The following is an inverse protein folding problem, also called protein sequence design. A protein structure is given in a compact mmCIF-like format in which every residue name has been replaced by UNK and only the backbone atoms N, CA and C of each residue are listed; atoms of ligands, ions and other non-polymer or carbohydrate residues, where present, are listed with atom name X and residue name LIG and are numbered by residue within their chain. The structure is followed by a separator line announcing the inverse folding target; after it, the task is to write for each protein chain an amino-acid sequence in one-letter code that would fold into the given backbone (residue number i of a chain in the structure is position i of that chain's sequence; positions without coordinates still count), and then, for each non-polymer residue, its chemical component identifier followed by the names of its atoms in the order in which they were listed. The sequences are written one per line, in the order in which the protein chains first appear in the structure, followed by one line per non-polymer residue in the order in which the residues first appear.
data_IF_297895259858
#
_entry.id   IF_297895259858
#
_cell.length_a   1.000
_cell.length_b   1.000
_cell.length_c   1.000
_cell.angle_alpha   90.00
_cell.angle_beta   90.00
_cell.angle_gamma   90.00
#
_symmetry.space_group_name_H-M   'P 1'
#
loop_
_entity.id
_entity.type
_entity.pdbx_description
1 polymer ?
#
# COMPACT_ATOMS: atom_id res chain seq x y z
N UNK A 1 -13.65 12.43 -27.18
CA UNK A 1 -13.07 13.17 -25.91
C UNK A 1 -13.74 13.32 -24.77
N UNK A 2 -13.30 12.23 -23.98
CA UNK A 2 -13.72 12.42 -22.77
C UNK A 2 -13.67 13.34 -21.82
N UNK A 3 -14.71 13.89 -21.07
CA UNK A 3 -14.46 14.85 -20.35
C UNK A 3 -13.25 14.80 -19.10
N UNK A 4 -12.18 16.09 -18.98
CA UNK A 4 -11.61 15.82 -17.68
C UNK A 4 -11.97 15.41 -16.68
N UNK A 5 -13.31 15.76 -16.32
CA UNK A 5 -13.91 15.49 -15.11
C UNK A 5 -13.62 14.51 -14.01
N UNK A 6 -14.26 13.06 -14.72
CA UNK A 6 -13.72 11.74 -13.87
C UNK A 6 -12.60 11.78 -13.32
N UNK A 7 -11.44 12.07 -14.22
CA UNK A 7 -9.93 11.69 -13.70
C UNK A 7 -10.19 12.49 -12.28
N UNK A 8 -10.08 14.16 -12.28
CA UNK A 8 -10.23 14.95 -11.27
C UNK A 8 -10.93 14.50 -9.64
N UNK A 9 -12.27 13.89 -10.12
CA UNK A 9 -13.11 13.47 -8.99
C UNK A 9 -12.33 12.17 -8.39
N UNK A 10 -11.75 11.15 -9.15
CA UNK A 10 -11.17 10.16 -8.64
C UNK A 10 -9.79 10.31 -7.85
N UNK A 11 -9.46 11.32 -7.99
CA UNK A 11 -7.93 11.56 -7.65
C UNK A 11 -8.42 12.52 -6.24
N UNK A 12 -9.54 13.33 -6.30
CA UNK A 12 -10.07 14.14 -5.08
C UNK A 12 -10.62 12.61 -4.05
N UNK A 13 -11.63 11.87 -4.35
CA UNK A 13 -11.82 10.58 -3.18
C UNK A 13 -10.41 9.76 -3.14
N UNK A 14 -9.79 9.57 -3.80
CA UNK A 14 -8.52 8.68 -3.09
C UNK A 14 -7.60 9.90 -2.01
N UNK A 15 -7.36 10.94 -2.56
CA UNK A 15 -6.70 12.03 -1.55
C UNK A 15 -7.62 11.99 -0.52
N UNK A 16 -8.66 11.92 -0.17
CA UNK A 16 -9.65 12.46 0.83
C UNK A 16 -9.73 10.67 1.86
N UNK A 17 -9.66 9.78 1.40
CA UNK A 17 -9.73 8.49 1.64
C UNK A 17 -8.00 8.30 2.38
N UNK A 18 -7.23 8.79 1.84
CA UNK A 18 -5.54 8.45 2.42
C UNK A 18 -5.50 9.36 3.54
N UNK A 19 -6.14 11.13 3.12
CA UNK A 19 -5.99 11.93 4.46
C UNK A 19 -7.43 12.00 5.45
N UNK A 20 -7.73 11.08 5.52
CA UNK A 20 -8.78 10.69 6.55
C UNK A 20 -8.30 9.84 6.87
N UNK A 21 -8.64 8.60 6.42
CA UNK A 21 -8.57 6.96 7.00
C UNK A 21 -6.87 6.45 6.82
N UNK A 22 -5.60 7.59 6.02
CA UNK A 22 -4.62 6.75 6.32
C UNK A 22 -3.97 7.48 7.56
N UNK A 23 -4.20 8.70 7.54
CA UNK A 23 -4.07 9.69 8.61
C UNK A 23 -4.23 9.17 10.34
N UNK A 24 -5.57 8.56 10.08
CA UNK A 24 -6.30 8.43 11.15
C UNK A 24 -5.49 6.88 11.25
N UNK A 25 -5.57 5.64 10.71
CA UNK A 25 -4.74 4.53 11.13
C UNK A 25 -3.62 4.80 11.18
N UNK A 26 -2.54 5.66 10.90
CA UNK A 26 -1.23 5.67 10.95
C UNK A 26 -1.40 6.40 12.45
N UNK A 27 -1.87 6.86 12.51
CA UNK A 27 -2.02 8.07 14.40
C UNK A 27 -2.25 6.92 15.05
N UNK A 28 -3.32 6.23 14.83
CA UNK A 28 -4.00 4.72 16.26
C UNK A 28 -2.82 3.92 15.67
N UNK A 29 -1.97 3.49 14.93
CA UNK A 29 -0.83 2.98 14.90
C UNK A 29 0.53 3.54 15.72
N UNK A 30 0.59 4.32 15.60
CA UNK A 30 1.78 4.89 16.29
C UNK A 30 1.36 5.07 17.65
N UNK A 31 0.55 5.48 18.11
CA UNK A 31 -0.45 5.28 19.75
C UNK A 31 -0.37 4.06 20.21
N UNK A 32 -0.88 2.65 19.37
CA UNK A 32 -0.16 1.72 19.91
C UNK A 32 1.15 1.48 19.91
N UNK A 33 2.20 2.05 19.44
CA UNK A 33 3.51 1.39 19.78
C UNK A 33 3.83 2.61 20.65
N UNK A 34 3.31 3.71 21.08
CA UNK A 34 3.49 4.46 22.34
C UNK A 34 3.12 4.11 23.37
N UNK A 35 1.83 3.21 23.45
CA UNK A 35 1.75 2.26 24.16
C UNK A 35 2.03 0.65 24.66
N UNK A 36 2.95 0.42 23.80
CA UNK A 36 3.45 -1.07 23.74
C UNK A 36 2.06 -1.57 23.69
N UNK A 37 1.21 -1.35 23.15
CA UNK A 37 0.04 -1.90 22.66
C UNK A 37 -0.41 -2.78 21.85
N UNK A 38 0.19 -4.20 20.94
CA UNK A 38 -0.27 -4.36 19.91
C UNK A 38 -1.68 -4.46 19.49
N UNK A 39 -2.46 -4.95 20.00
CA UNK A 39 -4.17 -4.53 19.99
C UNK A 39 -4.10 -3.41 19.06
N UNK A 40 -3.98 -1.97 20.08
CA UNK A 40 -3.71 -1.27 19.46
C UNK A 40 -3.24 -0.84 18.25
N UNK A 41 -2.10 -1.43 18.04
CA UNK A 41 -1.55 -0.95 16.46
C UNK A 41 -2.07 -1.94 15.78
N UNK A 42 -2.33 -3.18 15.91
CA UNK A 42 -3.23 -4.03 15.10
C UNK A 42 -4.67 -3.22 14.44
N UNK A 43 -5.44 -2.19 15.36
CA UNK A 43 -6.43 -1.60 14.90
C UNK A 43 -6.14 -0.36 13.51
N UNK A 44 -4.98 0.27 14.24
CA UNK A 44 -4.20 1.10 13.59
C UNK A 44 -4.38 0.11 11.98
N UNK A 45 -3.51 -0.49 11.62
CA UNK A 45 -3.29 -1.66 10.83
C UNK A 45 -4.80 -1.48 10.24
N UNK A 46 -5.84 -2.02 10.42
CA UNK A 46 -6.50 -2.64 9.98
C UNK A 46 -7.54 -1.28 8.92
N UNK A 47 -7.18 0.12 10.24
CA UNK A 47 -7.75 1.38 9.16
C UNK A 47 -6.82 1.65 8.16
N UNK A 48 -5.31 1.06 8.26
CA UNK A 48 -5.05 1.57 6.67
C UNK A 48 -5.33 0.75 6.01
N UNK A 49 -5.55 -0.60 5.79
CA UNK A 49 -6.21 -1.26 5.71
C UNK A 49 -7.66 -1.18 4.31
N UNK A 50 -8.36 -0.75 5.22
CA UNK A 50 -9.83 0.04 4.99
C UNK A 50 -9.84 0.84 3.87
N UNK A 51 -8.96 1.97 4.12
CA UNK A 51 -8.13 3.28 3.51
C UNK A 51 -7.44 2.73 1.88
N UNK A 52 -7.32 1.28 1.96
CA UNK A 52 -6.66 0.75 0.51
C UNK A 52 -7.46 -0.06 0.21
N UNK A 53 -8.25 -0.78 0.41
CA UNK A 53 -9.69 -1.24 0.19
C UNK A 53 -10.69 -0.30 -0.44
N UNK A 54 -10.78 1.17 -0.17
CA UNK A 54 -11.26 2.17 -0.66
C UNK A 54 -11.21 2.68 -1.17
N UNK A 55 -9.26 2.56 -1.82
CA UNK A 55 -8.92 3.24 -2.56
C UNK A 55 -8.74 2.16 -4.47
N UNK A 56 -8.69 1.02 -3.72
CA UNK A 56 -9.40 -0.20 -5.00
C UNK A 56 -10.97 -0.02 -5.49
N UNK A 57 -11.65 0.26 -4.51
CA UNK A 57 -13.34 0.19 -4.98
C UNK A 57 -13.40 1.39 -5.70
N UNK A 58 -12.85 2.56 -5.10
CA UNK A 58 -12.99 3.73 -6.48
C UNK A 58 -12.03 3.87 -7.09
N UNK A 59 -11.04 3.09 -7.46
CA UNK A 59 -10.10 2.75 -8.86
C UNK A 59 -11.31 1.57 -9.57
N UNK A 60 -12.41 0.75 -9.00
CA UNK A 60 -13.04 -0.32 -9.84
C UNK A 60 -14.13 0.96 -10.19
N UNK A 61 -14.78 1.84 -9.66
CA UNK A 61 -15.95 2.43 -9.84
C UNK A 61 -15.65 3.02 -11.51
N UNK A 62 -14.10 4.04 -10.87
CA UNK A 62 -13.69 4.88 -12.39
C UNK A 62 -13.24 3.91 -13.64
N UNK A 63 -12.96 2.58 -13.37
CA UNK A 63 -12.58 1.78 -14.35
C UNK A 63 -10.99 2.36 -14.41
N UNK A 64 -10.35 2.60 -13.45
CA UNK A 64 -8.97 3.42 -14.02
C UNK A 64 -7.84 2.19 -12.81
N UNK A 65 -6.52 1.89 -12.87
CA UNK A 65 -5.47 1.45 -12.09
C UNK A 65 -4.53 2.77 -11.30
N UNK A 66 -3.70 2.08 -10.87
CA UNK A 66 -3.62 2.88 -9.90
C UNK A 66 -2.30 3.88 -10.69
N UNK A 67 -2.22 5.24 -10.96
CA UNK A 67 -1.18 5.78 -11.69
C UNK A 67 -0.15 5.94 -10.84
N UNK A 68 1.29 6.32 -11.83
CA UNK A 68 2.69 6.26 -11.43
C UNK A 68 2.57 6.68 -10.14
N UNK A 69 2.40 8.13 -10.54
CA UNK A 69 2.13 8.84 -9.36
C UNK A 69 1.84 8.34 -7.75
N UNK A 70 0.52 7.45 -7.30
CA UNK A 70 0.37 6.61 -6.67
C UNK A 70 0.85 5.89 -6.04
N UNK A 71 1.70 4.94 -7.52
CA UNK A 71 2.24 3.93 -6.93
C UNK A 71 3.52 4.44 -5.98
N UNK A 72 4.40 4.95 -7.16
CA UNK A 72 5.78 5.71 -5.86
C UNK A 72 5.61 6.27 -4.87
N UNK A 73 4.41 6.93 -4.54
CA UNK A 73 4.33 7.94 -3.16
C UNK A 73 3.71 6.43 -2.35
N UNK A 74 3.04 4.94 -2.57
CA UNK A 74 3.10 4.36 -1.85
C UNK A 74 4.43 3.30 -1.50
N UNK A 75 5.20 3.09 -2.84
CA UNK A 75 6.35 2.17 -2.32
C UNK A 75 6.98 3.48 -1.45
N UNK A 76 7.21 4.65 -1.73
CA UNK A 76 8.19 5.36 -1.38
C UNK A 76 7.79 5.34 0.52
N UNK A 77 6.34 5.27 0.92
CA UNK A 77 5.85 5.72 1.91
C UNK A 77 6.42 4.32 2.82
N UNK A 78 6.42 3.35 2.08
CA UNK A 78 6.25 1.31 2.28
C UNK A 78 8.30 1.30 2.50
N UNK A 79 8.94 2.05 1.87
CA UNK A 79 10.22 1.78 1.82
C UNK A 79 11.12 2.72 2.97
N UNK A 80 10.09 4.06 3.03
CA UNK A 80 10.76 4.87 4.41
C UNK A 80 10.78 4.61 5.50
N UNK A 81 8.91 4.10 5.63
CA UNK A 81 8.74 3.23 7.12
C UNK A 81 9.22 1.90 7.44
N UNK A 82 9.66 1.61 6.16
CA UNK A 82 10.75 -0.01 6.47
C UNK A 82 11.92 0.37 6.87
N UNK A 83 12.59 1.67 5.95
CA UNK A 83 13.94 1.78 6.47
C UNK A 83 13.78 2.29 8.31
N UNK A 84 13.13 3.25 8.62
CA UNK A 84 13.00 3.46 9.61
C UNK A 84 12.63 2.20 10.74
N UNK A 85 11.50 1.08 10.61
CA UNK A 85 11.81 0.10 11.65
C UNK A 85 12.99 -0.72 11.61
N UNK A 86 13.58 -1.11 10.42
CA UNK A 86 14.93 -1.83 10.29
C UNK A 86 15.75 -0.86 11.39
N UNK A 87 15.93 0.43 10.74
CA UNK A 87 17.36 1.28 12.03
C UNK A 87 16.99 1.05 13.41
N UNK A 88 15.26 1.26 13.78
CA UNK A 88 14.79 1.01 15.14
C UNK A 88 15.10 -0.32 15.46
N UNK A 89 15.42 -1.41 14.97
CA UNK A 89 15.40 -2.92 15.63
C UNK A 89 16.82 -2.56 15.55
N UNK A 90 17.30 -2.48 14.55
CA UNK A 90 18.79 -2.47 14.73
C UNK A 90 19.65 -1.80 15.36
N UNK A 91 19.03 -0.82 16.16
CA UNK A 91 19.39 0.09 17.40
C UNK A 91 19.03 -0.47 18.45
N UNK A 92 18.10 -1.47 18.97
CA UNK A 92 17.59 -2.37 20.03
C UNK A 92 16.35 -1.13 20.25
N UNK A 93 15.92 -0.30 19.80
CA UNK A 93 14.94 0.67 20.71
C UNK A 93 13.38 0.43 20.50
N UNK A 94 13.35 -0.92 19.93
CA UNK A 94 12.16 -1.45 19.70
C UNK A 94 11.98 -2.61 20.92
N UNK A 95 10.89 -2.30 21.80
CA UNK A 95 10.12 -3.38 22.88
C UNK A 95 9.49 -4.63 21.50
N UNK A 96 9.38 -5.89 22.28
CA UNK A 96 9.14 -7.18 21.51
C UNK A 96 7.58 -6.61 20.94
N UNK A 97 6.38 -6.08 21.50
CA UNK A 97 5.43 -5.63 21.07
C UNK A 97 5.21 -4.48 20.06
N UNK A 98 6.32 -3.82 20.06
CA UNK A 98 6.50 -2.45 18.81
C UNK A 98 7.19 -3.82 17.96
N UNK A 99 8.28 -4.21 17.80
CA UNK A 99 8.48 -5.42 16.49
C UNK A 99 7.30 -6.28 15.85
N UNK A 100 6.66 -7.10 16.99
CA UNK A 100 5.38 -7.87 16.14
C UNK A 100 4.24 -6.64 15.59
N UNK A 101 3.90 -5.53 16.28
CA UNK A 101 3.10 -4.63 15.74
C UNK A 101 4.01 -4.00 14.37
N UNK A 102 5.04 -3.57 13.98
CA UNK A 102 5.95 -3.70 13.01
C UNK A 102 5.86 -4.45 11.86
N UNK A 103 5.88 -6.06 12.08
CA UNK A 103 6.03 -6.69 11.09
C UNK A 103 4.39 -7.04 10.89
N UNK A 104 3.63 -7.24 11.64
CA UNK A 104 2.29 -7.05 11.23
C UNK A 104 1.81 -5.80 10.04
N UNK A 105 1.94 -4.47 10.39
CA UNK A 105 2.07 -3.73 9.54
C UNK A 105 2.46 -4.21 8.14
N UNK A 106 3.87 -3.89 8.31
CA UNK A 106 4.63 -4.81 6.67
C UNK A 106 3.80 -5.75 6.34
N UNK A 107 3.95 -7.04 6.92
CA UNK A 107 3.12 -8.11 6.25
C UNK A 107 1.77 -7.93 5.86
N UNK A 108 1.25 -7.55 6.47
CA UNK A 108 -0.65 -6.94 5.92
C UNK A 108 -0.55 -6.11 4.86
N UNK A 109 0.52 -5.37 4.78
CA UNK A 109 0.82 -4.08 3.74
C UNK A 109 1.18 -5.32 2.10
N UNK A 110 2.24 -5.78 2.62
CA UNK A 110 2.86 -6.46 1.61
C UNK A 110 2.20 -7.78 0.36
N UNK A 111 1.11 -8.55 2.03
CA UNK A 111 0.39 -9.22 1.31
C UNK A 111 -0.98 -8.84 1.14
N UNK A 112 -1.51 -7.47 0.88
CA UNK A 112 -2.31 -7.01 0.49
C UNK A 112 -2.27 -6.20 -1.07
N UNK A 113 -0.74 -5.88 -1.41
CA UNK A 113 -0.26 -5.57 -2.36
C UNK A 113 -0.26 -7.06 -3.38
N UNK A 114 -0.16 -7.81 -2.66
CA UNK A 114 0.14 -8.95 -3.91
C UNK A 114 -1.17 -9.42 -3.95
N UNK A 115 -2.07 -9.40 -2.99
CA UNK A 115 -3.45 -10.35 -3.25
C UNK A 115 -4.17 -9.03 -3.98
N UNK A 116 -3.74 -7.99 -4.45
CA UNK A 116 -4.19 -6.76 -5.59
C UNK A 116 -4.10 -7.28 -6.69
N UNK A 117 -2.63 -7.69 -6.92
CA UNK A 117 -1.96 -7.89 -8.14
C UNK A 117 -2.47 -9.39 -8.83
N UNK A 118 -2.45 -10.00 -7.94
CA UNK A 118 -3.19 -11.39 -8.35
C UNK A 118 -4.46 -11.40 -8.83
N UNK A 119 -5.46 -10.49 -8.17
CA UNK A 119 -6.97 -10.18 -8.58
C UNK A 119 -7.22 -9.47 -10.20
N UNK A 120 -6.27 -8.80 -10.08
CA UNK A 120 -6.69 -7.82 -11.41
C UNK A 120 -5.80 -8.07 -12.17
N UNK A 121 -4.12 -8.54 -11.81
CA UNK A 121 -3.69 -8.72 -13.68
C UNK A 121 -3.57 -9.94 -13.98
N UNK A 122 -4.12 -10.74 -12.87
CA UNK A 122 -4.50 -12.47 -12.76
C UNK A 122 -3.16 -13.28 -12.73
N UNK A 123 -2.84 -14.34 -11.98
CA UNK A 123 -1.58 -15.30 -12.25
C UNK A 123 -0.94 -15.23 -13.37
N UNK A 124 -1.75 -15.08 -14.42
CA UNK A 124 -0.98 -15.68 -15.71
C UNK A 124 -0.64 -14.50 -16.82
N UNK A 125 -0.92 -12.74 -16.50
CA UNK A 125 -0.64 -11.56 -16.67
C UNK A 125 0.95 -11.49 -16.23
N UNK A 126 1.25 -11.72 -15.17
CA UNK A 126 2.52 -11.91 -14.31
C UNK A 126 3.76 -12.64 -15.37
N UNK A 127 3.74 -13.78 -15.79
CA UNK A 127 4.67 -14.09 -16.44
C UNK A 127 4.52 -13.88 -17.58
N UNK A 128 3.42 -13.39 -18.54
CA UNK A 128 3.45 -13.18 -20.00
C UNK A 128 4.35 -12.16 -20.19
N UNK A 129 4.70 -10.86 -19.73
CA UNK A 129 5.86 -10.25 -20.06
C UNK A 129 7.23 -10.68 -19.51
N UNK A 130 7.44 -11.74 -19.63
CA UNK A 130 9.06 -12.32 -19.71
C UNK A 130 9.46 -13.10 -20.77
N UNK A 131 8.65 -12.83 -21.42
CA UNK A 131 8.44 -13.55 -23.39
C UNK A 131 9.57 -12.21 -23.70
N UNK A 132 10.19 -12.21 -23.84
CA UNK A 132 11.32 -11.06 -24.20
C UNK A 132 11.32 -12.15 -26.16
N UNK A 133 10.49 -11.57 -26.82
CA UNK A 133 11.12 -12.12 -28.52
C UNK A 133 12.04 -11.95 -29.03
N UNK A 134 13.79 -12.92 -28.68
CA UNK A 134 14.30 -12.23 -29.60
C UNK A 134 14.21 -12.18 -30.77
N UNK A 135 15.36 -10.75 -31.04
CA UNK A 135 14.57 -10.26 -32.64
C UNK A 135 15.73 -10.82 -33.09
N UNK A 136 14.55 -11.48 -34.36
CA UNK A 136 15.56 -12.82 -35.40
C UNK A 136 15.53 -11.16 -36.45
N UNK A 137 16.93 -10.92 -36.74
CA UNK A 137 17.92 -10.16 -37.94
C UNK A 137 17.29 -10.64 -39.10
N UNK A 138 16.54 -9.71 -39.74
CA UNK A 138 16.08 -9.96 -40.92
C UNK A 138 17.38 -9.45 -42.28
N UNK A 139 17.55 -10.46 -42.88
CA UNK A 139 18.34 -10.13 -43.68
C UNK A 139 18.41 -9.43 -44.97
#
# INVERSE_FOLDING_TARGET
MMSPVPIVERSILVFAIWAVLGFLGLGIFLEGLKQASWLLSSVGVLVIVLAFIAHIIVNGVFNTGFSPGETVLGIGAYGLLGLVFVASAAGGFLTMTDYYSGLTLFGVLAAGFLAYLLTRHGLRGAFSRFHIKPMTERS
#
